data_IF_749314745531
#
_entry.id   IF_749314745531
#
_cell.length_a   1.000
_cell.length_b   1.000
_cell.length_c   1.000
_cell.angle_alpha   90.00
_cell.angle_beta   90.00
_cell.angle_gamma   90.00
#
_symmetry.space_group_name_H-M   'P 1'
#
loop_
_entity.id
_entity.type
_entity.pdbx_description
1 polymer ?
#
# COMPACT_ATOMS: atom_id res chain seq x y z
N UNK A 1 -25.39 -3.51 -19.06
CA UNK A 1 -24.31 -3.12 -19.18
C UNK A 1 -23.67 -3.34 -17.84
N UNK A 2 -22.26 -4.81 -17.81
CA UNK A 2 -21.56 -5.62 -17.04
C UNK A 2 -20.56 -6.15 -18.48
N UNK A 3 -18.87 -5.70 -17.27
CA UNK A 3 -18.02 -6.48 -17.85
C UNK A 3 -17.10 -5.64 -18.48
N UNK A 4 -17.42 -4.32 -19.03
CA UNK A 4 -16.51 -3.29 -19.69
C UNK A 4 -15.45 -2.98 -18.62
N UNK A 5 -14.25 -3.28 -19.24
CA UNK A 5 -13.24 -2.87 -18.39
C UNK A 5 -12.65 -1.50 -17.84
N UNK A 6 -13.13 -0.65 -17.86
CA UNK A 6 -13.52 0.36 -17.23
C UNK A 6 -14.55 1.01 -16.34
N UNK A 7 -15.32 -0.48 -15.66
CA UNK A 7 -16.01 -0.36 -15.02
C UNK A 7 -15.77 -0.56 -13.29
N UNK A 8 -15.02 -0.80 -13.44
CA UNK A 8 -13.75 -1.31 -11.80
C UNK A 8 -14.67 -2.58 -11.06
N UNK A 9 -15.58 -3.29 -10.93
CA UNK A 9 -16.42 -4.17 -10.45
C UNK A 9 -15.90 -4.44 -9.23
N UNK A 10 -14.85 -4.43 -8.61
CA UNK A 10 -14.11 -4.60 -7.33
C UNK A 10 -14.70 -3.87 -6.44
N UNK A 11 -14.60 -2.71 -6.80
CA UNK A 11 -15.03 -1.56 -6.29
C UNK A 11 -16.76 -1.54 -5.71
N UNK A 12 -17.47 -1.44 -6.38
CA UNK A 12 -19.20 -1.55 -6.69
C UNK A 12 -19.55 -1.66 -5.02
N UNK A 13 -19.07 -1.74 -3.98
CA UNK A 13 -19.44 -2.53 -3.01
C UNK A 13 -18.59 -1.81 -1.97
N UNK A 14 -17.86 -0.86 -2.55
CA UNK A 14 -16.75 -0.41 -1.14
C UNK A 14 -17.45 1.69 -1.53
N UNK A 15 -17.49 1.76 0.11
CA UNK A 15 -17.74 2.79 0.83
C UNK A 15 -16.49 3.77 1.18
N UNK A 16 -16.25 5.06 0.62
CA UNK A 16 -15.21 5.98 0.95
C UNK A 16 -15.18 6.16 2.34
N UNK A 17 -13.59 5.75 2.77
CA UNK A 17 -13.06 5.60 4.15
C UNK A 17 -12.93 6.91 4.68
N UNK A 18 -12.87 7.91 4.42
CA UNK A 18 -12.41 9.34 4.20
C UNK A 18 -11.77 10.31 2.99
N UNK A 19 -11.61 11.57 3.27
CA UNK A 19 -11.40 12.48 1.90
C UNK A 19 -9.74 12.09 1.52
N UNK A 20 -9.17 12.46 0.24
CA UNK A 20 -8.22 12.15 0.07
C UNK A 20 -6.93 13.16 0.37
N UNK A 21 -5.79 12.56 1.28
CA UNK A 21 -4.74 13.28 1.74
C UNK A 21 -4.37 14.17 0.53
N UNK A 22 -3.64 15.24 0.97
CA UNK A 22 -2.98 16.48 0.06
C UNK A 22 -1.31 16.25 0.73
N UNK A 23 -0.61 16.33 -0.61
CA UNK A 23 0.73 16.58 -0.05
C UNK A 23 1.50 17.88 -0.83
N UNK A 24 1.37 18.74 -0.16
CA UNK A 24 2.08 20.12 -1.09
C UNK A 24 3.67 19.68 -0.45
N UNK A 25 3.86 20.65 -1.14
CA UNK A 25 5.76 20.82 -2.24
C UNK A 25 6.11 22.22 -2.09
N UNK A 26 6.26 23.20 -1.39
CA UNK A 26 7.02 24.11 -1.32
C UNK A 26 8.72 24.32 -1.65
N UNK A 27 8.86 25.47 -2.34
CA UNK A 27 10.69 25.73 -3.03
C UNK A 27 10.82 27.18 -2.25
N UNK A 28 11.94 27.68 -1.90
CA UNK A 28 12.43 28.32 -1.75
C UNK A 28 12.19 29.97 -2.07
N UNK A 29 11.92 29.17 -3.90
CA UNK A 29 11.73 30.68 -5.06
C UNK A 29 10.36 31.28 -4.70
N UNK A 30 9.71 30.83 -3.82
CA UNK A 30 7.97 31.75 -3.71
C UNK A 30 7.43 30.38 -3.90
N UNK A 31 7.60 29.11 -5.19
CA UNK A 31 6.26 28.46 -5.47
C UNK A 31 5.90 27.37 -3.99
N UNK A 32 4.82 27.40 -4.45
CA UNK A 32 4.28 25.74 -3.83
C UNK A 32 2.71 25.41 -4.84
N UNK A 33 3.06 24.08 -4.54
CA UNK A 33 2.19 23.09 -5.37
C UNK A 33 1.18 21.79 -4.18
N UNK A 34 0.78 21.68 -4.73
CA UNK A 34 -0.50 20.53 -4.05
C UNK A 34 -1.01 19.78 -4.87
N UNK A 35 -1.06 18.72 -4.37
CA UNK A 35 -1.64 17.02 -5.22
C UNK A 35 -2.22 16.18 -4.23
N UNK A 36 -3.38 15.51 -4.43
CA UNK A 36 -4.37 14.51 -3.71
C UNK A 36 -3.15 12.93 -3.49
N UNK A 37 -3.44 12.20 -2.96
CA UNK A 37 -2.65 10.97 -2.99
C UNK A 37 -3.23 10.36 -4.43
N UNK A 38 -4.17 10.55 -5.18
CA UNK A 38 -4.35 9.95 -6.68
C UNK A 38 -3.65 11.02 -7.71
N UNK A 39 -2.83 11.87 -7.38
CA UNK A 39 -2.05 12.68 -8.36
C UNK A 39 -2.63 14.12 -9.04
N UNK A 40 -3.97 14.22 -8.59
CA UNK A 40 -4.34 15.50 -9.44
C UNK A 40 -4.24 16.80 -8.50
N UNK A 41 -3.78 17.47 -8.92
CA UNK A 41 -3.45 18.71 -8.64
C UNK A 41 -4.35 19.45 -7.74
N UNK A 42 -4.37 20.02 -6.80
CA UNK A 42 -5.70 20.90 -6.35
C UNK A 42 -4.89 22.24 -6.28
N UNK A 43 -5.81 23.18 -5.87
CA UNK A 43 -5.72 24.56 -6.21
C UNK A 43 -5.89 25.19 -4.84
N UNK A 44 -4.70 25.99 -4.09
CA UNK A 44 -4.56 26.42 -2.95
C UNK A 44 -4.09 27.73 -2.47
N UNK A 45 -4.29 28.21 -1.81
CA UNK A 45 -3.66 29.45 -1.46
C UNK A 45 -2.54 29.75 -1.12
N UNK A 46 -1.55 30.76 -1.24
CA UNK A 46 -0.11 30.03 -1.48
C UNK A 46 0.48 29.91 0.06
N UNK A 47 -0.04 30.97 1.18
CA UNK A 47 -0.01 30.90 2.68
C UNK A 47 -0.14 29.43 2.97
N UNK A 48 -1.25 28.91 2.52
CA UNK A 48 -2.00 28.05 3.40
C UNK A 48 -1.31 26.45 2.53
N UNK A 49 -0.99 26.32 1.44
CA UNK A 49 0.33 25.76 0.42
C UNK A 49 1.29 25.51 1.27
N UNK A 50 1.96 26.98 2.18
CA UNK A 50 3.00 26.67 2.62
C UNK A 50 2.82 26.33 3.85
N UNK A 51 2.12 26.38 4.75
CA UNK A 51 1.41 25.95 5.93
C UNK A 51 1.20 24.30 5.80
N UNK A 52 0.69 23.80 4.91
CA UNK A 52 0.42 22.20 4.82
C UNK A 52 1.62 21.76 4.31
N UNK A 53 2.59 22.27 3.52
CA UNK A 53 3.71 21.43 3.82
C UNK A 53 4.88 21.76 4.43
N UNK A 54 4.68 22.50 5.38
CA UNK A 54 5.69 22.79 6.74
C UNK A 54 5.16 21.91 7.62
N UNK A 55 3.82 21.85 8.28
CA UNK A 55 3.32 21.49 9.27
C UNK A 55 2.06 20.63 9.25
N UNK A 56 1.82 20.08 7.82
CA UNK A 56 0.89 18.93 7.53
C UNK A 56 -0.67 19.27 7.71
N UNK A 57 -1.75 18.53 7.86
CA UNK A 57 -3.00 18.65 7.96
C UNK A 57 -3.70 17.57 8.74
N UNK A 58 -4.19 18.15 9.72
CA UNK A 58 -4.68 17.16 10.67
C UNK A 58 -6.48 16.92 10.56
N UNK A 59 -5.96 15.69 10.20
CA UNK A 59 -7.63 14.73 9.73
C UNK A 59 -8.36 14.02 10.53
N UNK A 60 -8.99 14.53 11.46
CA UNK A 60 -9.61 13.64 12.64
C UNK A 60 -10.29 11.88 12.01
N UNK A 61 -10.54 11.50 10.96
CA UNK A 61 -11.26 10.51 10.27
C UNK A 61 -9.93 9.34 9.80
N UNK A 62 -8.24 9.87 10.52
CA UNK A 62 -7.50 8.74 10.10
C UNK A 62 -7.20 7.61 11.21
N UNK A 63 -7.27 7.06 11.32
CA UNK A 63 -7.46 5.73 12.16
C UNK A 63 -5.61 5.85 12.77
N UNK A 64 -5.82 5.58 13.84
CA UNK A 64 -4.42 5.62 13.91
C UNK A 64 -3.11 4.62 13.99
N UNK A 65 -2.31 4.61 13.35
CA UNK A 65 -1.01 3.52 13.48
C UNK A 65 -0.82 2.69 14.20
N UNK A 66 -1.15 1.50 14.11
CA UNK A 66 -0.80 0.36 14.99
C UNK A 66 0.48 0.29 14.94
N UNK A 67 0.99 0.94 16.60
CA UNK A 67 2.24 1.04 17.00
C UNK A 67 2.74 -0.69 16.91
N UNK A 68 3.30 -0.57 16.14
CA UNK A 68 3.79 -2.45 16.02
C UNK A 68 5.01 -2.35 17.54
N UNK A 69 4.78 -2.73 18.33
CA UNK A 69 5.01 -3.29 19.69
C UNK A 69 6.75 -3.94 19.61
N UNK A 70 7.73 -3.22 19.73
CA UNK A 70 9.26 -4.13 19.81
C UNK A 70 8.87 -5.17 20.28
N UNK A 71 9.21 -6.94 19.97
CA UNK A 71 9.01 -7.81 20.83
C UNK A 71 9.89 -7.90 21.58
N UNK A 72 10.30 -7.29 22.71
CA UNK A 72 11.18 -7.64 23.90
C UNK A 72 11.44 -8.89 24.79
N UNK A 73 11.92 -9.87 24.38
CA UNK A 73 12.54 -10.74 25.47
C UNK A 73 11.97 -12.45 25.39
N UNK A 74 12.57 -13.45 25.20
CA UNK A 74 12.71 -14.35 26.14
C UNK A 74 14.19 -15.27 25.90
N UNK A 75 14.80 -15.20 27.00
CA UNK A 75 16.21 -16.22 27.14
C UNK A 75 15.16 -17.68 27.20
N UNK A 76 15.92 -18.88 26.79
CA UNK A 76 15.78 -20.14 27.45
C UNK A 76 16.73 -21.42 26.46
N UNK A 77 16.77 -22.38 27.18
CA UNK A 77 18.09 -22.87 27.00
C UNK A 77 17.90 -24.07 28.15
N UNK A 78 19.20 -25.70 28.01
CA UNK A 78 18.69 -26.32 26.94
C UNK A 78 18.50 -27.61 27.34
N UNK A 79 18.15 -28.75 25.95
CA UNK A 79 18.51 -29.84 25.76
C UNK A 79 17.62 -30.74 25.04
N UNK A 80 18.25 -31.41 24.02
CA UNK A 80 18.35 -32.96 23.33
C UNK A 80 17.18 -32.64 22.18
N UNK A 81 16.69 -33.51 21.03
CA UNK A 81 18.55 -34.34 20.49
C UNK A 81 17.94 -34.42 18.85
N UNK A 82 18.96 -34.28 18.31
CA UNK A 82 19.79 -34.96 16.87
C UNK A 82 18.17 -34.84 15.70
N UNK A 83 18.96 -33.82 14.87
CA UNK A 83 18.52 -34.51 13.13
C UNK A 83 19.50 -33.23 12.50
N UNK A 84 20.80 -34.15 12.21
CA UNK A 84 21.90 -33.29 11.49
C UNK A 84 21.18 -33.28 10.23
N UNK A 85 21.61 -31.81 9.26
CA UNK A 85 21.62 -31.57 8.28
C UNK A 85 23.08 -30.30 7.85
N UNK A 86 23.90 -30.46 7.24
CA UNK A 86 25.38 -29.31 7.15
C UNK A 86 24.77 -28.04 6.78
N UNK A 87 25.52 -27.01 7.54
CA UNK A 87 25.63 -25.54 7.51
C UNK A 87 27.01 -25.58 6.97
N UNK A 88 26.95 -24.78 5.92
CA UNK A 88 28.07 -24.14 5.60
C UNK A 88 28.15 -22.48 5.95
N UNK A 89 28.74 -22.19 6.61
CA UNK A 89 28.92 -20.98 7.69
C UNK A 89 29.78 -19.58 6.47
N UNK A 90 28.88 -18.82 6.84
CA UNK A 90 29.12 -17.23 6.85
C UNK A 90 29.75 -16.76 5.13
N UNK A 91 29.76 -15.93 5.28
CA UNK A 91 29.75 -14.01 5.91
C UNK A 91 28.79 -13.08 5.01
N UNK A 92 28.94 -12.11 5.74
CA UNK A 92 27.97 -10.82 5.61
C UNK A 92 27.36 -10.34 4.40
N UNK A 93 26.67 -10.03 3.75
CA UNK A 93 26.61 -8.78 2.76
C UNK A 93 24.74 -9.09 2.80
N UNK A 94 24.05 -7.63 2.79
CA UNK A 94 22.90 -7.06 3.10
C UNK A 94 22.10 -7.38 1.74
N UNK A 95 21.66 -8.58 2.14
CA UNK A 95 20.55 -9.16 1.04
C UNK A 95 19.19 -9.16 1.45
N UNK A 96 18.58 -8.05 1.09
CA UNK A 96 16.58 -7.72 1.07
C UNK A 96 16.71 -8.88 0.50
N UNK A 97 15.60 -9.54 0.79
CA UNK A 97 14.40 -10.33 0.16
C UNK A 97 13.94 -10.51 -0.48
N UNK A 98 13.54 -9.70 -1.35
CA UNK A 98 12.48 -9.65 -2.81
C UNK A 98 12.20 -11.28 -2.89
N UNK A 99 10.13 -11.17 -2.51
CA UNK A 99 10.14 -12.21 -2.97
C UNK A 99 10.21 -12.16 -4.44
N UNK A 100 10.13 -13.54 -4.93
CA UNK A 100 10.87 -13.84 -6.42
C UNK A 100 9.02 -12.89 -7.12
N UNK A 101 9.22 -12.33 -7.99
CA UNK A 101 8.09 -11.60 -9.19
C UNK A 101 7.25 -13.32 -9.48
N UNK A 102 6.20 -13.21 -8.83
CA UNK A 102 5.24 -14.10 -9.25
C UNK A 102 4.22 -13.13 -10.25
N UNK A 103 4.77 -12.72 -11.70
CA UNK A 103 3.68 -12.36 -12.67
C UNK A 103 2.74 -12.54 -12.17
N UNK A 104 1.79 -11.75 -11.99
CA UNK A 104 0.78 -12.06 -12.25
C UNK A 104 0.03 -12.22 -12.99
N UNK A 105 -1.01 -13.56 -13.15
CA UNK A 105 -1.24 -14.44 -14.50
C UNK A 105 -1.87 -12.90 -15.22
N UNK A 106 -1.70 -12.69 -16.31
CA UNK A 106 -2.49 -12.18 -17.34
C UNK A 106 -3.66 -12.05 -17.19
N UNK A 107 -5.00 -11.04 -17.01
CA UNK A 107 -5.81 -10.57 -16.64
C UNK A 107 -6.92 -11.49 -17.88
N UNK A 108 -7.30 -13.16 -17.41
CA UNK A 108 -8.24 -13.99 -18.48
C UNK A 108 -9.31 -13.65 -18.09
N UNK A 109 -10.77 -12.74 -18.89
CA UNK A 109 -11.88 -12.18 -18.49
C UNK A 109 -12.46 -13.60 -18.12
N UNK A 110 -13.46 -13.74 -17.39
CA UNK A 110 -14.02 -15.34 -17.28
C UNK A 110 -14.99 -15.55 -18.54
N UNK A 111 -15.09 -16.72 -18.61
CA UNK A 111 -16.08 -17.32 -20.28
C UNK A 111 -16.98 -17.24 -20.06
N UNK A 112 -17.58 -16.50 -20.67
CA UNK A 112 -19.48 -16.85 -20.62
C UNK A 112 -20.30 -18.21 -21.21
N UNK A 113 -20.45 -19.45 -20.13
CA UNK A 113 -21.12 -20.02 -20.41
C UNK A 113 -22.53 -19.84 -21.04
N UNK A 114 -22.75 -19.86 -22.18
CA UNK A 114 -24.19 -19.75 -22.79
C UNK A 114 -24.80 -20.64 -22.14
N UNK A 115 -25.76 -20.58 -21.40
CA UNK A 115 -26.90 -22.18 -20.72
C UNK A 115 -27.81 -22.04 -22.38
N UNK A 116 -27.29 -22.84 -22.85
CA UNK A 116 -28.41 -23.59 -24.28
C UNK A 116 -28.99 -24.39 -23.50
N UNK A 117 -30.27 -23.77 -23.24
CA UNK A 117 -31.65 -24.96 -23.00
C UNK A 117 -32.56 -24.60 -22.68
N UNK A 118 -33.61 -24.34 -23.44
CA UNK A 118 -35.35 -24.83 -22.79
C UNK A 118 -36.29 -24.28 -24.13
N UNK A 119 -35.83 -25.45 -25.31
CA UNK A 119 -37.34 -25.73 -25.66
C UNK A 119 -36.78 -27.16 -26.85
#
# INVERSE_FOLDING_TARGET
MKGMPWTAPAYDQLQPQGVPDLFCIAVDDGRCTCHAEQGTKYEVEPGVCRAIARDGVYNPFRKPLEHVSPRTGRQGEDKGEGATKEQPTAVAGVGGYWPKPTIPQDYSPPEHQIATGMN
#
